data_IF_394246874644
#
_entry.id   IF_394246874644
#
_cell.length_a   1.000
_cell.length_b   1.000
_cell.length_c   1.000
_cell.angle_alpha   90.00
_cell.angle_beta   90.00
_cell.angle_gamma   90.00
#
_symmetry.space_group_name_H-M   'P 1'
#
loop_
_entity.id
_entity.type
_entity.pdbx_description
1 polymer ?
#
# COMPACT_ATOMS: atom_id res chain seq x y z
N UNK A 1 -10.22 28.38 -2.94
CA UNK A 1 -10.64 30.34 -2.62
C UNK A 1 -10.23 31.50 -3.91
N UNK A 2 -10.34 30.66 -4.83
CA UNK A 2 -9.92 30.94 -6.03
C UNK A 2 -11.10 31.54 -7.43
N UNK A 3 -12.14 31.66 -6.76
CA UNK A 3 -13.47 32.22 -7.57
C UNK A 3 -14.47 33.93 -7.42
N UNK A 4 -13.70 34.43 -6.28
CA UNK A 4 -14.29 35.66 -5.98
C UNK A 4 -13.51 36.52 -6.61
N UNK A 5 -12.60 36.12 -7.11
CA UNK A 5 -11.65 37.35 -7.57
C UNK A 5 -12.07 37.90 -8.93
N UNK A 6 -12.93 37.08 -9.18
CA UNK A 6 -12.82 37.51 -11.33
C UNK A 6 -13.93 38.34 -11.39
N UNK A 7 -15.21 38.02 -10.90
CA UNK A 7 -15.93 38.97 -10.91
C UNK A 7 -16.44 40.54 -10.47
N UNK A 8 -15.41 41.19 -10.08
CA UNK A 8 -15.33 42.55 -9.87
C UNK A 8 -14.63 43.40 -10.76
N UNK A 9 -13.79 42.81 -12.55
CA UNK A 9 -13.44 43.48 -13.13
C UNK A 9 -13.87 43.81 -14.06
N UNK A 10 -15.37 43.61 -14.47
CA UNK A 10 -16.31 43.67 -16.28
C UNK A 10 -17.23 45.00 -16.02
N UNK A 11 -17.55 45.77 -14.34
CA UNK A 11 -18.95 46.49 -14.80
C UNK A 11 -18.73 47.63 -14.32
N UNK A 12 -17.38 48.34 -14.75
CA UNK A 12 -16.85 50.12 -14.61
C UNK A 12 -16.20 50.34 -16.31
N UNK A 13 -16.85 50.30 -17.28
CA UNK A 13 -16.10 51.21 -18.22
C UNK A 13 -17.37 51.90 -19.16
N UNK A 14 -16.89 52.88 -19.05
CA UNK A 14 -18.11 53.94 -19.76
C UNK A 14 -18.56 55.52 -19.38
N UNK A 15 -18.39 55.78 -19.21
CA UNK A 15 -18.81 57.58 -19.35
C UNK A 15 -17.87 58.75 -19.41
N UNK A 16 -17.00 58.86 -20.54
CA UNK A 16 -15.95 60.16 -20.60
C UNK A 16 -17.10 61.25 -21.04
N UNK A 17 -17.13 62.07 -19.81
CA UNK A 17 -17.79 64.07 -20.19
C UNK A 17 -16.52 64.75 -19.50
N UNK A 18 -15.92 65.47 -20.74
CA UNK A 18 -14.86 66.50 -20.44
C UNK A 18 -15.40 67.83 -20.04
N UNK A 19 -15.20 68.24 -19.26
CA UNK A 19 -14.44 69.79 -19.22
C UNK A 19 -13.03 70.09 -18.93
N UNK A 20 -12.70 71.22 -19.45
CA UNK A 20 -11.40 71.94 -19.64
C UNK A 20 -10.68 72.54 -18.60
N UNK A 21 -9.35 72.59 -18.63
CA UNK A 21 -8.48 73.37 -18.27
C UNK A 21 -8.15 74.51 -17.74
N UNK A 22 -7.63 74.44 -16.71
CA UNK A 22 -6.43 75.72 -16.59
C UNK A 22 -5.48 75.50 -15.84
N UNK A 23 -4.14 75.69 -16.14
CA UNK A 23 -2.72 75.51 -15.48
C UNK A 23 -2.56 76.09 -14.34
N UNK A 24 -1.82 75.58 -13.38
CA UNK A 24 -0.77 76.02 -12.56
C UNK A 24 -1.13 76.87 -11.41
N UNK A 25 -1.58 75.85 -10.25
CA UNK A 25 -1.22 76.37 -9.03
C UNK A 25 -1.12 75.26 -7.90
N UNK A 26 0.07 74.73 -7.74
CA UNK A 26 0.51 73.58 -6.53
C UNK A 26 0.28 72.28 -6.60
N UNK A 27 2.01 72.24 -6.27
CA UNK A 27 2.53 70.85 -6.28
C UNK A 27 2.30 70.40 -4.57
N UNK A 28 1.49 70.98 -3.91
CA UNK A 28 1.25 70.91 -2.73
C UNK A 28 -0.32 69.72 -2.59
N UNK A 29 -0.83 70.39 -4.25
CA UNK A 29 -2.23 69.96 -3.75
C UNK A 29 -2.14 68.46 -4.57
N UNK A 30 -1.44 67.88 -5.08
CA UNK A 30 -1.39 66.56 -5.68
C UNK A 30 -0.64 65.79 -4.58
N UNK A 31 -0.03 66.22 -3.81
CA UNK A 31 0.53 65.62 -2.54
C UNK A 31 -0.45 64.86 -1.43
N UNK A 32 -1.28 66.09 -1.36
CA UNK A 32 -2.69 65.76 -0.75
C UNK A 32 -3.42 64.67 -1.04
N UNK A 33 -3.61 64.84 -2.44
CA UNK A 33 -4.77 64.48 -2.98
C UNK A 33 -4.40 62.86 -3.32
N UNK A 34 -2.44 62.01 -2.74
CA UNK A 34 -2.23 61.01 -2.86
C UNK A 34 -2.46 60.44 -1.08
N UNK A 35 -2.95 60.89 -0.23
CA UNK A 35 -3.20 60.86 1.04
C UNK A 35 -4.99 60.61 1.19
N UNK A 36 -5.63 61.11 0.01
CA UNK A 36 -6.79 60.83 0.31
C UNK A 36 -7.34 59.24 0.34
N UNK A 37 -8.13 58.74 1.33
CA UNK A 37 -9.09 57.47 1.18
C UNK A 37 -10.03 57.81 1.01
N UNK A 38 -10.83 57.90 -0.24
CA UNK A 38 -12.15 57.67 -0.42
C UNK A 38 -13.30 56.61 -0.03
N UNK A 39 -13.84 56.51 0.59
CA UNK A 39 -14.96 55.85 1.08
C UNK A 39 -16.16 55.60 0.56
N UNK A 40 -16.57 54.52 0.14
CA UNK A 40 -18.13 54.38 -0.12
C UNK A 40 -18.95 55.21 0.42
N UNK A 41 -20.26 56.26 -0.13
CA UNK A 41 -21.55 56.66 1.02
C UNK A 41 -22.14 55.16 1.71
N UNK A 42 -21.99 55.04 2.44
CA UNK A 42 -23.02 53.82 2.81
C UNK A 42 -24.60 54.56 3.03
N UNK A 43 -25.84 54.05 2.73
CA UNK A 43 -26.86 54.58 2.98
C UNK A 43 -27.30 53.56 4.31
N UNK A 44 -27.67 53.85 5.19
CA UNK A 44 -28.13 53.60 6.50
C UNK A 44 -29.82 53.02 6.85
N UNK A 45 -30.05 52.07 6.30
CA UNK A 45 -31.85 51.67 5.87
C UNK A 45 -32.21 51.55 7.20
N UNK A 46 -33.05 52.19 8.01
CA UNK A 46 -33.75 51.88 9.20
C UNK A 46 -35.04 51.11 9.29
N UNK A 47 -34.89 50.01 8.94
CA UNK A 47 -36.35 49.00 8.81
C UNK A 47 -35.96 47.69 10.06
N UNK A 48 -36.92 47.52 10.72
CA UNK A 48 -36.36 46.18 11.79
C UNK A 48 -36.32 44.83 11.18
N UNK A 49 -37.51 44.97 9.78
CA UNK A 49 -37.45 43.30 9.68
C UNK A 49 -36.14 43.13 8.60
N UNK A 50 -36.29 43.51 7.61
CA UNK A 50 -34.76 44.00 7.18
C UNK A 50 -33.85 44.11 7.94
N UNK A 51 -33.20 44.52 8.97
CA UNK A 51 -32.01 44.50 9.59
C UNK A 51 -32.39 42.28 10.37
N UNK A 52 -33.30 42.22 10.66
CA UNK A 52 -33.63 41.01 11.25
C UNK A 52 -32.65 39.49 10.73
N UNK A 53 -33.09 40.01 9.64
CA UNK A 53 -32.90 39.29 8.26
C UNK A 53 -31.07 39.36 7.71
N UNK A 54 -31.03 40.96 7.67
CA UNK A 54 -30.01 40.72 7.61
C UNK A 54 -28.73 40.47 8.72
N UNK A 55 -29.21 40.87 9.65
CA UNK A 55 -28.16 40.15 11.30
C UNK A 55 -28.75 38.28 10.98
N UNK A 56 -29.66 38.39 10.72
CA UNK A 56 -29.66 36.41 10.79
C UNK A 56 -28.72 35.84 9.77
N UNK A 57 -28.60 36.62 8.60
CA UNK A 57 -27.66 36.00 7.25
C UNK A 57 -26.31 36.12 8.04
N UNK A 58 -25.82 36.88 8.40
CA UNK A 58 -24.44 37.37 8.77
C UNK A 58 -24.41 36.23 10.03
N UNK A 59 -25.22 35.66 11.08
CA UNK A 59 -25.17 35.12 11.71
C UNK A 59 -24.92 33.55 11.56
N UNK A 60 -25.74 32.87 10.59
CA UNK A 60 -25.40 31.88 9.79
C UNK A 60 -24.22 31.67 9.49
N UNK A 61 -23.71 32.70 8.66
CA UNK A 61 -22.67 32.81 7.87
C UNK A 61 -21.43 32.93 9.01
N UNK A 62 -21.59 33.34 10.17
CA UNK A 62 -20.55 33.09 11.08
C UNK A 62 -20.20 31.63 12.25
N UNK A 63 -21.62 31.38 12.03
CA UNK A 63 -22.05 29.62 12.25
C UNK A 63 -21.41 28.64 11.69
N UNK A 64 -21.53 29.03 10.16
CA UNK A 64 -20.73 28.17 9.47
C UNK A 64 -18.97 28.00 9.55
N UNK A 65 -18.60 29.28 9.54
CA UNK A 65 -17.17 29.50 9.60
C UNK A 65 -16.87 28.91 11.06
N UNK A 66 -17.61 29.40 11.95
CA UNK A 66 -16.66 28.65 13.28
C UNK A 66 -17.27 27.08 13.48
N UNK A 67 -18.43 26.66 12.89
CA UNK A 67 -18.51 25.36 13.14
C UNK A 67 -18.14 24.35 11.49
N UNK A 68 -18.60 24.60 10.78
CA UNK A 68 -17.68 24.07 10.14
C UNK A 68 -16.30 24.03 9.62
N UNK A 69 -15.55 25.49 9.31
CA UNK A 69 -14.43 25.61 8.96
C UNK A 69 -13.83 25.57 9.88
N UNK A 70 -13.85 26.19 11.32
CA UNK A 70 -12.84 26.24 12.02
C UNK A 70 -12.56 25.04 13.04
N UNK A 71 -14.08 24.28 13.82
CA UNK A 71 -14.39 23.24 13.90
C UNK A 71 -14.15 21.75 13.63
N UNK A 72 -14.60 21.61 12.59
CA UNK A 72 -14.62 20.04 11.49
C UNK A 72 -13.44 20.47 10.95
N UNK A 73 -13.13 21.16 10.23
CA UNK A 73 -12.10 21.27 9.28
C UNK A 73 -10.98 21.50 9.35
N UNK A 74 -11.13 21.95 10.97
CA UNK A 74 -9.48 22.32 11.91
C UNK A 74 -9.16 23.49 10.74
N UNK A 75 -9.52 24.41 10.19
CA UNK A 75 -9.01 25.16 9.01
C UNK A 75 -7.73 26.23 10.04
N UNK A 76 -7.43 25.87 11.14
CA UNK A 76 -7.21 27.24 12.21
C UNK A 76 -5.40 25.88 12.03
N UNK A 77 -5.38 24.59 12.06
CA UNK A 77 -4.12 23.96 11.94
C UNK A 77 -3.39 24.53 10.64
N UNK A 78 -2.00 24.31 10.55
CA UNK A 78 -1.38 23.94 9.55
C UNK A 78 -0.73 22.27 9.40
N UNK A 79 -1.59 21.59 8.49
CA UNK A 79 -1.37 20.10 8.33
C UNK A 79 -0.32 19.48 7.36
N UNK A 80 0.42 18.19 7.41
CA UNK A 80 1.50 17.73 6.92
C UNK A 80 0.66 16.22 6.45
N UNK A 81 0.80 16.05 5.58
CA UNK A 81 0.30 14.28 5.02
C UNK A 81 1.59 13.34 4.07
N UNK A 82 1.42 12.63 4.88
CA UNK A 82 2.88 11.54 3.86
C UNK A 82 4.15 11.15 5.08
N UNK A 83 3.91 10.58 6.49
CA UNK A 83 4.96 10.54 7.10
C UNK A 83 6.44 10.25 6.14
N UNK A 84 7.59 10.30 6.67
CA UNK A 84 8.38 9.43 6.47
C UNK A 84 8.62 8.55 7.74
N UNK A 85 8.04 6.54 6.64
CA UNK A 85 8.31 6.22 7.47
C UNK A 85 8.68 4.72 7.52
N UNK A 86 9.56 4.05 8.29
CA UNK A 86 10.50 2.78 8.82
C UNK A 86 9.60 2.09 8.89
N UNK A 87 9.17 0.96 8.57
CA UNK A 87 8.95 -0.39 8.95
C UNK A 87 9.97 -1.52 8.54
N UNK A 88 9.95 -2.22 10.09
CA UNK A 88 10.49 -3.31 10.26
C UNK A 88 9.95 -4.54 10.43
N UNK A 89 9.91 -5.48 9.79
CA UNK A 89 8.88 -6.78 10.09
C UNK A 89 9.99 -8.35 9.75
N UNK A 90 9.28 -9.03 11.17
CA UNK A 90 9.66 -10.37 11.21
C UNK A 90 8.75 -11.50 11.84
N UNK A 91 9.34 -12.48 10.90
CA UNK A 91 7.75 -13.69 11.25
C UNK A 91 8.39 -14.50 12.32
N UNK A 92 7.70 -15.41 12.83
CA UNK A 92 8.27 -16.14 13.86
C UNK A 92 6.90 -17.61 13.69
N UNK A 93 7.38 -18.73 13.66
CA UNK A 93 7.23 -19.89 13.59
C UNK A 93 7.32 -20.70 12.91
N UNK A 94 6.76 -22.07 13.50
CA UNK A 94 7.76 -23.28 12.55
C UNK A 94 6.16 -24.34 12.24
N UNK A 95 6.73 -25.15 11.09
CA UNK A 95 5.89 -26.41 10.56
C UNK A 95 6.62 -27.29 10.32
N UNK A 96 5.75 -28.12 10.12
CA UNK A 96 6.54 -29.80 9.37
C UNK A 96 5.17 -29.74 8.34
N UNK A 97 5.86 -30.33 7.22
CA UNK A 97 5.42 -31.14 5.91
C UNK A 97 5.72 -32.39 6.44
N UNK A 98 4.91 -33.60 5.75
CA UNK A 98 5.34 -34.81 5.41
C UNK A 98 6.46 -35.21 5.40
N UNK A 99 7.52 -34.15 4.44
CA UNK A 99 9.04 -34.53 4.16
C UNK A 99 9.72 -34.11 5.04
N UNK A 100 9.24 -32.41 5.47
CA UNK A 100 10.15 -31.82 6.12
C UNK A 100 9.87 -30.97 7.14
N UNK A 101 10.32 -30.38 7.72
CA UNK A 101 10.43 -29.27 8.96
C UNK A 101 10.43 -28.05 7.53
N UNK A 102 9.87 -26.68 8.09
CA UNK A 102 10.07 -25.60 7.72
C UNK A 102 10.37 -24.54 8.92
N UNK A 103 11.20 -23.68 8.91
CA UNK A 103 11.67 -22.33 9.18
C UNK A 103 11.07 -20.99 8.45
N UNK A 104 11.36 -20.32 8.96
CA UNK A 104 11.36 -18.88 9.00
C UNK A 104 12.49 -18.27 7.05
N UNK A 105 13.51 -19.27 7.20
CA UNK A 105 14.41 -18.91 6.66
C UNK A 105 13.93 -19.76 5.04
N UNK A 106 13.04 -20.35 5.20
CA UNK A 106 12.74 -21.32 3.90
C UNK A 106 11.40 -20.58 3.63
N UNK A 107 10.07 -20.60 4.32
CA UNK A 107 8.70 -19.87 3.83
C UNK A 107 8.93 -18.49 4.13
N UNK A 108 9.26 -17.65 4.63
CA UNK A 108 9.55 -16.20 4.19
C UNK A 108 10.30 -15.42 2.95
N UNK A 109 10.22 -14.65 2.46
CA UNK A 109 10.90 -13.97 1.26
C UNK A 109 10.51 -12.63 1.06
N UNK A 110 11.17 -11.73 0.93
CA UNK A 110 12.28 -11.42 1.17
C UNK A 110 13.03 -11.83 2.73
N UNK A 111 14.06 -12.15 3.03
CA UNK A 111 14.55 -12.49 4.37
C UNK A 111 14.46 -11.33 5.25
N UNK A 112 15.17 -10.37 4.63
CA UNK A 112 15.25 -8.66 5.33
C UNK A 112 13.97 -8.20 5.66
N UNK A 113 12.94 -8.69 5.54
CA UNK A 113 11.70 -8.36 5.74
C UNK A 113 11.74 -6.89 5.18
N UNK A 114 10.92 -6.23 5.88
CA UNK A 114 10.44 -4.68 5.43
C UNK A 114 8.94 -4.12 5.50
N UNK A 115 8.36 -3.35 4.78
CA UNK A 115 7.43 -2.89 4.85
C UNK A 115 6.22 -3.95 3.66
N UNK A 116 7.24 -5.00 2.48
CA UNK A 116 6.71 -5.94 1.74
C UNK A 116 7.11 -6.86 2.15
N UNK A 117 6.29 -8.39 2.59
CA UNK A 117 7.18 -9.57 2.60
C UNK A 117 5.91 -10.59 1.91
N UNK A 118 6.64 -12.15 1.71
CA UNK A 118 5.48 -13.57 1.39
C UNK A 118 5.88 -14.25 2.46
N UNK A 119 4.84 -14.73 2.79
CA UNK A 119 4.34 -16.13 3.92
C UNK A 119 3.89 -17.17 2.73
N UNK A 120 5.11 -18.13 2.67
CA UNK A 120 4.65 -19.16 1.81
C UNK A 120 3.60 -20.45 2.63
N UNK A 121 2.20 -20.79 1.84
CA UNK A 121 1.22 -21.50 2.61
C UNK A 121 1.44 -22.83 1.94
N UNK A 122 1.71 -23.22 0.59
CA UNK A 122 1.67 -24.20 -0.23
C UNK A 122 2.74 -24.00 -1.52
N UNK A 123 4.09 -25.09 -1.15
CA UNK A 123 4.85 -25.65 -2.65
C UNK A 123 4.55 -26.36 -3.06
N UNK A 124 5.07 -26.41 -4.72
CA UNK A 124 5.39 -27.69 -5.83
C UNK A 124 6.71 -27.37 -6.04
N UNK A 125 7.37 -28.67 -5.61
CA UNK A 125 8.68 -28.54 -5.87
C UNK A 125 9.15 -29.97 -7.00
N UNK A 126 9.81 -29.30 -7.55
CA UNK A 126 10.20 -30.39 -9.08
C UNK A 126 11.86 -30.64 -8.92
N UNK A 127 12.44 -31.76 -7.93
CA UNK A 127 13.73 -31.74 -7.95
C UNK A 127 14.34 -32.40 -9.03
N UNK A 128 15.54 -32.47 -8.59
CA UNK A 128 16.99 -33.09 -9.89
C UNK A 128 16.49 -32.50 -11.11
N UNK A 129 16.30 -31.24 -11.30
CA UNK A 129 16.24 -30.71 -12.52
C UNK A 129 17.67 -30.69 -13.23
N UNK A 130 18.28 -31.12 -14.59
CA UNK A 130 19.34 -31.08 -15.58
C UNK A 130 19.11 -30.92 -16.67
N UNK A 131 19.92 -30.02 -17.27
CA UNK A 131 19.47 -29.43 -19.05
C UNK A 131 19.67 -30.48 -19.63
N UNK A 132 18.91 -30.99 -20.05
CA UNK A 132 18.50 -32.71 -21.16
C UNK A 132 17.10 -31.96 -21.93
N UNK A 133 17.04 -32.86 -22.84
CA UNK A 133 15.84 -33.53 -23.42
C UNK A 133 14.97 -34.47 -23.05
N UNK A 134 13.92 -33.69 -23.14
CA UNK A 134 12.25 -33.82 -22.24
C UNK A 134 10.99 -33.64 -23.10
N UNK A 135 9.93 -34.66 -23.01
CA UNK A 135 8.72 -34.26 -22.87
C UNK A 135 8.20 -32.89 -22.68
N UNK A 136 7.71 -31.94 -23.39
CA UNK A 136 6.99 -30.75 -23.16
C UNK A 136 6.09 -30.87 -22.31
N UNK A 137 5.39 -29.91 -21.22
CA UNK A 137 4.01 -29.70 -20.34
C UNK A 137 3.38 -29.75 -21.33
N UNK A 138 2.21 -30.10 -21.21
CA UNK A 138 1.06 -30.75 -21.24
C UNK A 138 -0.44 -29.45 -21.26
N UNK A 139 0.10 -28.20 -20.00
CA UNK A 139 -0.64 -27.57 -19.82
C UNK A 139 0.22 -26.16 -21.03
N UNK A 140 0.97 -25.96 -21.53
CA UNK A 140 1.63 -25.49 -22.61
C UNK A 140 0.52 -25.57 -23.70
N UNK A 141 0.19 -24.29 -24.47
CA UNK A 141 -0.56 -24.00 -25.96
C UNK A 141 0.44 -24.84 -26.79
N UNK A 142 -0.07 -25.74 -27.93
CA UNK A 142 0.90 -26.18 -29.24
C UNK A 142 1.55 -27.02 -28.39
N UNK A 143 1.75 -27.77 -27.41
CA UNK A 143 2.83 -28.78 -26.84
C UNK A 143 2.48 -30.55 -27.39
N UNK A 144 1.37 -30.92 -27.80
CA UNK A 144 0.71 -31.73 -28.00
C UNK A 144 0.78 -32.22 -29.57
N UNK A 145 1.75 -33.17 -30.23
CA UNK A 145 1.80 -33.67 -31.24
C UNK A 145 1.41 -34.81 -31.58
N UNK A 146 1.21 -35.08 -32.81
CA UNK A 146 0.60 -36.67 -33.37
C UNK A 146 2.06 -37.38 -34.13
N UNK A 147 2.55 -36.87 -34.61
CA UNK A 147 3.68 -36.65 -35.69
C UNK A 147 5.24 -35.83 -35.65
N UNK A 148 6.04 -36.16 -35.31
CA UNK A 148 7.47 -35.38 -35.63
C UNK A 148 7.38 -33.73 -36.01
N UNK A 149 6.37 -33.93 -37.45
CA UNK A 149 6.15 -32.81 -38.11
C UNK A 149 5.58 -31.46 -37.73
N UNK A 150 5.06 -31.80 -36.62
CA UNK A 150 4.17 -31.16 -35.42
C UNK A 150 4.77 -30.41 -34.91
N UNK A 151 6.41 -30.85 -34.61
CA UNK A 151 7.62 -30.40 -33.77
C UNK A 151 8.08 -29.68 -34.50
N UNK A 152 8.37 -28.48 -34.70
CA UNK A 152 9.77 -27.50 -35.35
C UNK A 152 10.53 -27.46 -35.01
N UNK A 153 11.46 -27.53 -35.43
CA UNK A 153 13.19 -27.52 -34.60
C UNK A 153 13.82 -26.33 -34.41
N UNK A 154 14.52 -26.30 -33.28
CA UNK A 154 14.71 -24.52 -33.00
C UNK A 154 13.31 -23.81 -32.44
N UNK A 155 12.00 -23.89 -32.88
CA UNK A 155 11.06 -23.33 -32.16
C UNK A 155 10.66 -22.91 -30.76
N UNK A 156 10.72 -21.77 -30.12
CA UNK A 156 10.28 -22.20 -28.48
C UNK A 156 9.33 -21.12 -28.85
N UNK A 157 8.75 -22.23 -27.97
CA UNK A 157 6.91 -21.27 -27.80
C UNK A 157 6.99 -20.09 -26.06
N UNK A 158 6.38 -19.17 -26.41
CA UNK A 158 6.85 -18.19 -25.25
C UNK A 158 6.04 -18.30 -24.10
N UNK A 159 5.10 -19.07 -24.09
CA UNK A 159 4.51 -19.93 -22.96
C UNK A 159 5.33 -21.32 -22.97
N UNK A 160 6.27 -21.59 -23.28
CA UNK A 160 6.73 -23.10 -22.86
C UNK A 160 8.04 -23.34 -22.17
N UNK A 161 8.72 -24.33 -21.79
CA UNK A 161 9.72 -24.06 -20.68
C UNK A 161 11.16 -24.06 -21.38
N UNK A 162 11.13 -25.13 -22.90
CA UNK A 162 12.69 -24.82 -23.14
C UNK A 162 12.47 -24.60 -24.98
N UNK A 163 13.17 -24.77 -26.09
CA UNK A 163 13.62 -24.95 -27.00
C UNK A 163 13.10 -26.77 -27.69
N UNK A 164 11.94 -26.60 -28.83
CA UNK A 164 11.80 -27.48 -29.67
C UNK A 164 13.10 -28.35 -30.53
N UNK A 165 13.44 -29.59 -29.90
CA UNK A 165 14.02 -30.71 -30.80
C UNK A 165 13.55 -31.40 -32.43
N UNK A 166 12.39 -30.98 -32.18
CA UNK A 166 11.66 -31.71 -33.89
C UNK A 166 10.98 -32.53 -33.19
N UNK A 167 10.91 -33.57 -32.47
CA UNK A 167 10.63 -35.15 -32.30
C UNK A 167 9.27 -34.99 -31.04
N UNK A 168 8.45 -35.81 -31.59
CA UNK A 168 7.23 -36.02 -31.10
C UNK A 168 7.32 -37.49 -29.94
N UNK A 169 7.58 -37.05 -28.99
CA UNK A 169 7.48 -38.15 -27.92
C UNK A 169 6.30 -38.23 -27.12
N UNK A 170 5.96 -39.72 -26.46
CA UNK A 170 4.83 -39.87 -25.30
C UNK A 170 5.41 -39.22 -24.00
N UNK A 171 4.58 -38.88 -23.49
CA UNK A 171 4.64 -38.17 -22.25
C UNK A 171 4.60 -39.14 -21.18
N UNK A 172 5.19 -38.36 -20.24
CA UNK A 172 5.51 -39.57 -19.10
C UNK A 172 4.12 -40.47 -17.96
N UNK A 173 3.18 -39.74 -18.37
CA UNK A 173 1.78 -40.24 -17.73
C UNK A 173 0.39 -40.41 -19.13
N UNK A 174 0.06 -41.20 -19.41
CA UNK A 174 -1.03 -41.38 -20.25
C UNK A 174 -0.52 -41.46 -21.46
N UNK A 175 -1.64 -41.54 -22.31
CA UNK A 175 -1.53 -41.80 -23.87
C UNK A 175 -1.17 -41.13 -24.79
N UNK A 176 -0.85 -39.62 -24.12
CA UNK A 176 -0.92 -38.38 -24.71
C UNK A 176 0.85 -38.29 -25.19
N UNK A 177 1.30 -37.59 -26.77
CA UNK A 177 2.17 -37.33 -27.04
C UNK A 177 2.53 -35.88 -26.91
N UNK A 178 4.20 -35.33 -26.49
CA UNK A 178 4.23 -33.97 -26.65
C UNK A 178 5.34 -34.09 -27.15
N UNK A 179 5.82 -32.34 -27.93
CA UNK A 179 6.68 -32.16 -27.99
C UNK A 179 8.50 -31.97 -27.50
N UNK A 180 9.10 -32.97 -27.71
CA UNK A 180 10.70 -33.01 -27.14
C UNK A 180 11.02 -31.78 -27.39
N UNK A 181 11.56 -30.88 -26.14
CA UNK A 181 11.93 -30.36 -26.04
C UNK A 181 13.67 -29.60 -25.17
N UNK A 182 14.37 -29.40 -25.45
CA UNK A 182 15.52 -29.36 -24.89
C UNK A 182 15.16 -28.08 -23.84
N UNK A 183 15.08 -28.41 -22.29
CA UNK A 183 15.34 -27.56 -21.22
C UNK A 183 15.47 -28.39 -19.57
N UNK A 184 15.19 -27.57 -18.71
CA UNK A 184 15.42 -28.01 -17.41
C UNK A 184 14.14 -29.09 -17.26
N UNK A 185 15.14 -30.33 -17.52
CA UNK A 185 14.18 -31.85 -17.15
C UNK A 185 14.26 -32.70 -16.00
N UNK A 186 13.28 -33.27 -15.49
CA UNK A 186 11.86 -33.15 -16.36
C UNK A 186 10.92 -31.87 -15.52
N UNK A 187 10.01 -31.50 -16.59
CA UNK A 187 9.47 -30.50 -16.93
C UNK A 187 8.55 -30.20 -15.62
N UNK A 188 8.06 -29.44 -14.94
CA UNK A 188 6.84 -29.29 -13.84
C UNK A 188 5.77 -30.28 -13.85
N UNK A 189 5.67 -30.74 -14.54
CA UNK A 189 4.11 -31.61 -14.81
C UNK A 189 4.59 -33.13 -14.34
N UNK A 190 5.63 -33.30 -14.54
CA UNK A 190 6.35 -35.10 -14.87
C UNK A 190 6.48 -35.42 -12.79
N UNK A 191 6.77 -34.65 -12.36
CA UNK A 191 6.90 -35.37 -10.91
C UNK A 191 7.24 -34.00 -9.85
N UNK A 192 5.95 -33.42 -9.69
CA UNK A 192 5.85 -31.96 -8.67
C UNK A 192 5.66 -32.75 -7.66
N UNK A 193 6.09 -32.37 -6.15
CA UNK A 193 5.33 -33.08 -4.90
C UNK A 193 4.99 -31.64 -4.59
N UNK A 194 3.57 -31.77 -3.95
CA UNK A 194 2.94 -30.55 -3.64
C UNK A 194 3.19 -30.77 -1.79
N UNK A 195 3.89 -29.56 -1.22
CA UNK A 195 3.67 -30.04 -0.25
C UNK A 195 3.00 -28.36 0.58
N UNK A 196 1.83 -28.48 1.68
CA UNK A 196 0.80 -27.65 2.17
C UNK A 196 1.56 -27.48 3.45
N UNK A 197 1.74 -25.81 3.83
CA UNK A 197 1.87 -24.98 5.21
C UNK A 197 0.72 -24.55 5.99
N UNK A 198 -0.40 -24.94 4.93
CA UNK A 198 -1.33 -23.81 5.19
C UNK A 198 -1.96 -24.23 7.14
N UNK A 199 -1.95 -25.67 7.06
CA UNK A 199 -2.52 -25.53 8.44
C UNK A 199 -2.04 -25.17 9.98
N UNK A 200 -0.04 -25.24 9.75
CA UNK A 200 0.10 -24.42 10.80
C UNK A 200 0.20 -22.75 10.76
N UNK A 201 0.45 -22.57 9.69
CA UNK A 201 0.72 -20.98 9.15
C UNK A 201 -0.23 -19.81 9.46
N UNK A 202 -1.92 -20.49 9.96
CA UNK A 202 -2.46 -19.53 10.62
C UNK A 202 -1.95 -19.40 11.83
N UNK A 203 -1.15 -19.82 12.56
CA UNK A 203 -1.08 -19.58 13.74
C UNK A 203 0.47 -19.25 13.97
N UNK A 204 1.32 -18.37 12.63
CA UNK A 204 2.77 -18.06 12.61
C UNK A 204 2.14 -16.30 13.28
N UNK A 205 3.12 -15.93 13.43
CA UNK A 205 3.38 -14.65 14.68
C UNK A 205 3.97 -13.46 13.53
N UNK A 206 3.90 -12.21 13.11
CA UNK A 206 4.17 -11.34 12.81
C UNK A 206 4.75 -9.90 13.45
N UNK A 207 5.76 -9.75 13.82
CA UNK A 207 6.48 -8.51 14.48
C UNK A 207 6.40 -7.46 13.38
N UNK A 208 5.43 -6.16 13.89
CA UNK A 208 5.76 -5.12 12.88
C UNK A 208 5.53 -3.90 13.61
N UNK A 209 7.05 -3.50 13.64
CA UNK A 209 7.37 -2.10 13.97
C UNK A 209 7.31 -1.03 13.04
N UNK A 210 7.15 -0.17 13.55
CA UNK A 210 6.73 1.30 12.52
C UNK A 210 7.39 2.24 13.19
N UNK A 211 8.02 3.49 12.95
CA UNK A 211 8.63 4.38 13.27
C UNK A 211 8.06 5.42 12.31
N UNK A 212 7.64 6.84 12.46
CA UNK A 212 6.80 7.92 11.77
C UNK A 212 7.88 9.38 12.09
N UNK A 213 8.21 9.89 11.37
CA UNK A 213 7.91 11.51 11.26
C UNK A 213 7.85 12.20 10.41
N UNK A 214 7.48 13.05 10.90
CA UNK A 214 7.15 14.44 10.17
C UNK A 214 8.25 15.85 10.15
N UNK A 215 9.03 15.30 9.12
CA UNK A 215 9.80 16.46 9.09
C UNK A 215 9.54 18.39 9.55
N UNK A 216 8.24 18.54 8.40
CA UNK A 216 7.72 19.80 8.86
C UNK A 216 7.49 20.54 10.66
N UNK A 217 7.12 19.83 11.37
CA UNK A 217 6.90 20.14 12.34
C UNK A 217 7.62 19.65 13.46
N UNK A 218 9.12 18.60 13.19
CA UNK A 218 9.93 18.25 14.09
C UNK A 218 9.44 16.73 14.50
N UNK A 219 8.12 16.36 14.40
CA UNK A 219 7.53 15.39 15.32
C UNK A 219 7.95 13.92 14.77
N UNK A 220 8.64 13.39 16.12
CA UNK A 220 9.03 11.87 15.51
C UNK A 220 8.22 11.13 16.37
N UNK A 221 7.70 10.00 15.87
CA UNK A 221 7.08 8.96 17.04
C UNK A 221 7.72 7.71 16.23
N UNK A 222 8.51 7.25 17.88
CA UNK A 222 9.46 6.46 17.68
C UNK A 222 8.63 4.91 18.41
N UNK A 223 8.23 4.01 17.34
CA UNK A 223 7.36 3.02 17.03
C UNK A 223 6.01 3.07 17.64
N UNK A 224 5.13 2.04 17.23
CA UNK A 224 4.01 1.96 17.40
C UNK A 224 3.91 0.77 18.89
N UNK A 225 4.71 1.03 19.29
CA UNK A 225 5.42 -0.56 20.50
C UNK A 225 5.83 0.39 21.95
N UNK A 226 4.95 0.02 22.96
CA UNK A 226 5.64 0.66 24.10
C UNK A 226 6.80 0.07 24.94
N UNK A 227 7.53 0.83 25.33
CA UNK A 227 8.60 -0.01 26.23
C UNK A 227 8.48 -1.12 26.95
N UNK A 228 9.53 -1.65 26.68
CA UNK A 228 9.28 -3.50 27.18
C UNK A 228 9.49 -4.10 28.26
N UNK A 229 8.13 -3.12 29.79
CA UNK A 229 8.17 -3.39 30.64
C UNK A 229 7.94 -4.65 31.14
N UNK A 230 8.59 -5.51 31.72
CA UNK A 230 8.18 -6.95 32.53
C UNK A 230 8.29 -8.00 31.38
N UNK A 231 8.76 -7.89 30.37
CA UNK A 231 8.59 -8.68 29.27
C UNK A 231 7.26 -8.79 28.37
N UNK A 232 6.81 -7.72 28.32
CA UNK A 232 5.16 -7.50 27.39
C UNK A 232 5.34 -8.31 26.30
N UNK A 233 6.75 -7.74 25.67
CA UNK A 233 6.37 -8.44 24.28
C UNK A 233 6.97 -9.99 24.26
N UNK A 234 7.28 -10.93 25.08
CA UNK A 234 6.97 -12.05 24.79
C UNK A 234 5.69 -12.93 24.68
N UNK A 235 4.40 -12.54 25.32
CA UNK A 235 3.52 -12.94 26.18
C UNK A 235 2.06 -12.07 24.93
N UNK A 236 2.69 -10.61 24.66
CA UNK A 236 1.88 -9.94 23.88
C UNK A 236 0.78 -10.41 22.33
N UNK A 237 -0.35 -10.22 22.38
CA UNK A 237 -0.81 -10.57 20.98
C UNK A 237 -1.80 -9.53 20.52
N UNK A 238 -1.57 -8.48 19.00
CA UNK A 238 -2.56 -7.62 19.20
C UNK A 238 -4.30 -7.66 19.33
N UNK A 239 -4.42 -6.72 19.73
CA UNK A 239 -5.45 -6.67 20.00
C UNK A 239 -6.53 -5.06 19.66
N UNK A 240 -7.56 -4.49 19.00
CA UNK A 240 -7.70 -3.55 19.17
C UNK A 240 -8.34 -2.11 20.52
N UNK A 241 -8.56 -3.46 21.15
CA UNK A 241 -8.95 -3.06 22.55
C UNK A 241 -8.29 -2.98 23.73
N UNK A 242 -7.86 -3.94 23.95
CA UNK A 242 -6.97 -4.50 24.92
C UNK A 242 -5.26 -4.31 24.91
N UNK A 243 -5.23 -4.48 23.65
CA UNK A 243 -3.16 -3.94 23.55
C UNK A 243 -3.00 -3.57 22.00
N UNK A 244 -3.47 -2.45 21.91
CA UNK A 244 -3.21 -1.60 20.42
C UNK A 244 -1.59 -1.53 20.65
N UNK A 245 -0.51 -1.57 21.26
CA UNK A 245 0.31 -1.37 21.12
C UNK A 245 1.43 -2.88 21.04
N UNK A 246 0.57 -3.57 21.16
CA UNK A 246 1.68 -4.90 21.09
C UNK A 246 1.75 -5.26 19.41
N UNK A 247 2.75 -5.33 18.64
CA UNK A 247 3.70 -5.25 17.34
C UNK A 247 2.88 -6.54 17.01
N UNK A 248 2.83 -7.72 17.61
CA UNK A 248 2.51 -9.22 17.31
C UNK A 248 1.30 -9.51 16.66
N UNK A 249 0.84 -9.63 16.08
CA UNK A 249 -0.08 -9.84 15.06
C UNK A 249 0.00 -11.76 14.68
N UNK A 250 -1.25 -12.34 14.86
CA UNK A 250 -1.16 -13.47 14.30
C UNK A 250 -1.74 -13.68 12.91
N UNK A 251 -1.42 -14.20 12.20
CA UNK A 251 -1.59 -14.27 10.50
C UNK A 251 -2.84 -14.77 10.06
N UNK A 252 -3.41 -15.50 10.94
CA UNK A 252 -4.82 -16.12 10.82
C UNK A 252 -5.72 -14.79 10.89
N UNK A 253 -5.66 -14.20 12.66
CA UNK A 253 -6.40 -13.38 12.48
C UNK A 253 -6.00 -11.75 11.39
N UNK A 254 -5.15 -11.50 10.88
CA UNK A 254 -5.03 -10.62 10.02
C UNK A 254 -5.92 -10.86 9.02
N UNK A 255 -5.74 -12.38 8.52
CA UNK A 255 -6.68 -12.81 7.44
C UNK A 255 -8.46 -12.72 7.34
N UNK A 256 -8.75 -13.29 8.57
CA UNK A 256 -9.70 -13.14 9.10
C UNK A 256 -10.27 -11.25 9.72
N UNK A 257 -9.24 -10.90 9.69
CA UNK A 257 -9.84 -9.34 9.79
C UNK A 257 -10.16 -8.61 8.80
N UNK A 258 -9.44 -8.79 7.54
CA UNK A 258 -9.49 -8.81 6.33
C UNK A 258 -10.55 -9.37 5.55
N UNK A 259 -11.54 -10.02 6.32
CA UNK A 259 -12.90 -10.41 5.88
C UNK A 259 -12.31 -11.87 4.43
N UNK A 260 -11.44 -12.62 5.13
CA UNK A 260 -10.64 -13.92 3.56
C UNK A 260 -11.02 -14.81 4.33
N UNK A 261 -11.35 -15.79 3.88
CA UNK A 261 -11.06 -17.72 4.32
C UNK A 261 -9.55 -17.92 4.54
N UNK A 262 -8.94 -18.16 5.34
CA UNK A 262 -7.73 -18.98 5.55
C UNK A 262 -6.90 -20.07 4.54
N UNK A 263 -8.08 -20.79 4.56
CA UNK A 263 -7.61 -22.19 4.11
C UNK A 263 -7.52 -22.05 2.57
N UNK A 264 -8.83 -21.23 1.96
CA UNK A 264 -9.06 -21.01 0.83
C UNK A 264 -7.78 -20.10 0.19
N UNK A 265 -7.65 -19.14 0.62
CA UNK A 265 -6.29 -18.05 0.58
C UNK A 265 -4.95 -18.72 0.70
N UNK A 266 -4.56 -19.73 1.64
CA UNK A 266 -3.34 -20.67 1.50
C UNK A 266 -3.34 -21.42 0.54
N UNK A 267 -4.43 -21.92 -0.31
CA UNK A 267 -4.13 -22.66 -1.75
C UNK A 267 -3.96 -22.20 -2.83
N UNK A 268 -4.57 -21.40 -2.91
CA UNK A 268 -4.34 -19.77 -4.04
C UNK A 268 -3.26 -18.95 -4.11
N UNK A 269 -3.09 -18.64 -2.51
CA UNK A 269 -2.50 -17.20 -2.50
C UNK A 269 -3.14 -15.91 -2.48
N UNK A 270 -2.76 -14.76 -1.94
CA UNK A 270 -3.46 -13.46 -1.99
C UNK A 270 -2.62 -12.54 -1.67
N UNK A 271 -2.96 -11.41 -1.61
CA UNK A 271 -2.14 -9.98 -1.16
C UNK A 271 -3.08 -9.49 0.03
N UNK A 272 -2.64 -9.31 0.87
CA UNK A 272 -2.96 -8.77 2.45
C UNK A 272 -2.46 -7.77 2.65
N UNK A 273 -3.29 -5.90 2.74
CA UNK A 273 -2.86 -4.84 3.18
C UNK A 273 -2.99 -4.91 4.79
N UNK A 274 -1.79 -4.37 5.23
CA UNK A 274 -1.70 -4.22 6.74
C UNK A 274 -1.60 -2.74 6.57
N UNK A 275 -2.67 -2.12 7.06
CA UNK A 275 -2.48 -0.20 7.12
C UNK A 275 -2.43 0.11 8.44
N UNK A 276 -1.49 0.80 8.67
CA UNK A 276 -1.30 1.69 10.08
C UNK A 276 -1.30 3.00 9.22
N UNK A 277 -2.60 4.06 10.63
CA UNK A 277 -2.85 5.15 10.11
C UNK A 277 -2.37 6.11 11.44
N UNK A 278 -1.83 7.00 11.37
CA UNK A 278 -1.51 8.18 11.61
C UNK A 278 -2.30 9.50 11.84
N UNK A 279 -3.29 9.09 12.83
CA UNK A 279 -3.66 10.56 12.25
C UNK A 279 -3.74 11.29 13.52
N UNK A 280 -3.29 12.38 14.11
CA UNK A 280 -2.65 12.76 14.90
C UNK A 280 -2.76 14.33 15.47
N UNK A 281 -3.67 14.80 16.52
CA UNK A 281 -3.39 16.46 16.82
C UNK A 281 -2.33 16.48 17.75
N UNK A 282 -1.30 17.75 17.19
CA UNK A 282 -0.22 18.11 17.47
C UNK A 282 -0.12 18.86 18.90
N UNK A 283 -2.00 19.34 18.73
CA UNK A 283 -2.08 20.69 19.81
C UNK A 283 -2.53 19.47 21.12
N UNK A 284 -2.52 18.54 21.06
CA UNK A 284 -2.43 17.41 21.97
C UNK A 284 -1.58 17.12 22.22
N UNK A 285 -1.37 16.02 23.61
CA UNK A 285 -0.17 15.77 24.28
C UNK A 285 -0.06 14.41 23.50
N UNK A 286 1.20 13.84 23.02
CA UNK A 286 1.74 12.52 22.42
C UNK A 286 0.92 11.29 22.38
N UNK A 287 0.12 11.43 23.84
CA UNK A 287 -0.36 10.17 24.13
C UNK A 287 -1.82 10.07 23.81
N UNK A 288 -2.26 10.91 23.13
CA UNK A 288 -3.53 10.98 22.31
C UNK A 288 -3.21 10.64 20.74
N UNK A 289 -2.02 10.67 20.12
CA UNK A 289 -1.60 10.33 18.94
C UNK A 289 -1.45 8.47 19.34
N UNK A 290 -2.19 7.80 18.69
CA UNK A 290 -2.59 6.30 18.68
C UNK A 290 -2.53 5.80 16.82
N UNK A 291 -1.60 4.56 16.84
CA UNK A 291 -1.66 4.15 15.40
C UNK A 291 -3.31 3.37 15.50
N UNK A 292 -3.89 3.39 14.21
CA UNK A 292 -5.19 2.50 13.70
C UNK A 292 -4.71 1.81 12.92
N UNK A 293 -4.68 0.35 13.10
CA UNK A 293 -4.80 -0.81 12.22
C UNK A 293 -5.81 -0.72 11.30
N UNK A 294 -5.68 -1.33 10.34
CA UNK A 294 -6.86 -1.90 9.34
C UNK A 294 -6.35 -2.78 8.21
N UNK A 295 -6.75 -4.17 8.03
CA UNK A 295 -6.61 -5.13 7.15
C UNK A 295 -7.66 -5.20 5.79
N UNK A 296 -7.06 -5.67 5.21
CA UNK A 296 -7.62 -5.46 3.52
C UNK A 296 -7.17 -6.78 2.35
N UNK A 297 -7.85 -6.89 1.73
CA UNK A 297 -7.33 -7.48 0.66
C UNK A 297 -6.86 -6.89 -0.76
N UNK A 298 -5.64 -6.98 -0.96
CA UNK A 298 -5.40 -5.94 -2.10
C UNK A 298 -5.65 -6.64 -3.66
N UNK A 299 -5.03 -7.80 -3.61
CA UNK A 299 -5.54 -8.33 -5.04
C UNK A 299 -7.02 -8.74 -5.80
N UNK A 300 -7.44 -8.86 -6.54
CA UNK A 300 -9.02 -8.62 -7.15
C UNK A 300 -9.00 -10.42 -6.91
N UNK A 301 -10.07 -10.68 -6.11
CA UNK A 301 -10.31 -11.87 -5.88
C UNK A 301 -10.97 -12.83 -7.03
N UNK A 302 -11.24 -12.40 -8.47
CA UNK A 302 -12.10 -12.69 -9.76
C UNK A 302 -11.83 -11.81 -10.71
N UNK A 303 -10.49 -12.39 -11.30
CA UNK A 303 -10.51 -11.82 -12.69
C UNK A 303 -9.59 -13.19 -13.29
N UNK A 304 -10.17 -13.52 -14.70
CA UNK A 304 -10.04 -14.71 -15.69
C UNK A 304 -8.71 -15.05 -15.69
N UNK A 305 -7.62 -14.12 -15.38
CA UNK A 305 -5.71 -13.75 -16.05
C UNK A 305 -5.02 -14.30 -15.28
N UNK A 306 -5.48 -14.14 -13.60
CA UNK A 306 -4.78 -14.98 -12.67
C UNK A 306 -5.40 -15.10 -11.03
N UNK A 307 -5.76 -15.95 -10.52
CA UNK A 307 -6.62 -16.39 -9.23
C UNK A 307 -5.38 -16.76 -8.40
N UNK A 308 -4.88 -15.67 -7.47
CA UNK A 308 -3.90 -15.57 -6.30
C UNK A 308 -2.72 -15.11 -6.53
N UNK A 309 -1.96 -15.56 -5.62
CA UNK A 309 -0.26 -14.56 -6.14
C UNK A 309 0.60 -16.30 -5.87
N UNK A 310 1.31 -16.62 -6.76
CA UNK A 310 2.41 -17.09 -6.99
C UNK A 310 3.96 -16.46 -7.20
N UNK A 311 4.73 -17.53 -7.38
CA UNK A 311 6.11 -17.52 -7.77
C UNK A 311 7.12 -18.48 -7.89
N UNK A 312 7.91 -18.52 -8.78
CA UNK A 312 8.81 -19.90 -9.28
C UNK A 312 9.88 -19.41 -8.57
N UNK A 313 10.74 -19.71 -8.02
CA UNK A 313 12.51 -19.67 -7.70
C UNK A 313 13.28 -21.29 -7.80
N UNK A 314 14.35 -21.19 -8.31
CA UNK A 314 15.33 -21.83 -8.62
C UNK A 314 16.70 -22.19 -7.27
N UNK A 315 16.71 -23.39 -6.62
CA UNK A 315 17.73 -23.73 -5.74
C UNK A 315 19.16 -24.32 -6.50
N UNK A 316 20.20 -23.91 -7.20
CA UNK A 316 21.19 -24.57 -7.91
C UNK A 316 22.19 -25.62 -7.02
N UNK A 317 22.27 -26.55 -7.65
CA UNK A 317 23.49 -27.00 -7.05
C UNK A 317 24.11 -28.31 -7.91
N UNK A 318 25.36 -28.96 -7.44
CA UNK A 318 26.13 -29.66 -8.01
C UNK A 318 26.30 -30.69 -7.92
N UNK A 319 25.47 -31.75 -8.44
CA UNK A 319 25.95 -33.32 -7.96
C UNK A 319 26.50 -34.05 -9.14
N UNK A 320 27.68 -34.74 -8.54
CA UNK A 320 28.54 -35.61 -9.03
C UNK A 320 28.77 -35.00 -10.77
N UNK A 321 28.98 -33.72 -10.36
CA UNK A 321 29.74 -32.91 -11.59
C UNK A 321 28.86 -32.37 -12.64
N UNK A 322 27.55 -32.29 -12.40
CA UNK A 322 26.25 -31.96 -13.39
C UNK A 322 26.15 -31.16 -12.15
N UNK A 323 25.52 -29.86 -13.31
CA UNK A 323 24.60 -28.68 -12.74
C UNK A 323 23.05 -29.20 -12.31
N UNK A 324 23.11 -29.43 -11.14
CA UNK A 324 21.46 -29.67 -11.30
C UNK A 324 20.47 -28.88 -10.70
N UNK A 325 19.21 -28.62 -10.31
CA UNK A 325 17.90 -27.19 -10.02
C UNK A 325 17.22 -27.90 -9.04
N UNK A 326 16.64 -27.49 -8.65
CA UNK A 326 15.65 -27.96 -7.76
C UNK A 326 14.22 -26.25 -8.16
N UNK A 327 13.44 -26.60 -9.13
CA UNK A 327 12.46 -25.72 -9.28
C UNK A 327 11.30 -25.65 -8.03
N UNK A 328 10.92 -24.78 -7.66
CA UNK A 328 10.06 -24.30 -6.64
C UNK A 328 9.03 -22.98 -7.14
N UNK A 329 7.84 -24.19 -7.23
CA UNK A 329 6.88 -22.98 -7.74
C UNK A 329 5.99 -22.70 -6.12
N UNK A 330 5.97 -21.68 -5.70
CA UNK A 330 5.27 -21.52 -4.56
C UNK A 330 4.03 -20.26 -4.43
N UNK A 331 3.16 -20.92 -3.73
CA UNK A 331 1.94 -19.82 -3.42
C UNK A 331 1.68 -19.32 -2.02
N UNK A 332 1.65 -18.46 -1.57
CA UNK A 332 1.74 -17.65 -0.44
C UNK A 332 0.87 -16.45 -0.45
N UNK A 333 0.91 -15.74 1.25
CA UNK A 333 0.56 -14.53 1.22
C UNK A 333 1.24 -13.78 1.55
N UNK A 334 1.16 -12.48 0.51
CA UNK A 334 2.19 -11.31 0.62
C UNK A 334 1.19 -10.33 1.47
N UNK A 335 2.20 -9.96 2.20
CA UNK A 335 1.83 -8.76 3.33
C UNK A 335 2.58 -7.35 2.56
N UNK A 336 1.61 -6.47 2.33
CA UNK A 336 1.81 -5.02 2.35
C UNK A 336 1.84 -4.07 3.46
N UNK A 337 2.68 -3.80 4.07
CA UNK A 337 2.74 -3.03 5.63
C UNK A 337 2.57 -1.80 5.29
N UNK A 338 1.53 -0.74 4.85
CA UNK A 338 1.01 0.67 4.01
C UNK A 338 0.87 1.89 5.17
N UNK A 339 1.69 2.60 5.49
CA UNK A 339 1.92 3.65 6.41
C UNK A 339 1.01 4.52 5.77
N UNK A 340 -0.06 5.01 6.71
CA UNK A 340 -0.52 6.83 6.35
C UNK A 340 -0.61 7.43 7.43
N UNK A 341 -0.64 8.93 7.33
CA UNK A 341 -0.71 9.64 8.31
C UNK A 341 -0.72 11.41 7.85
N UNK A 342 -1.35 12.07 8.63
CA UNK A 342 -1.50 13.45 8.73
C UNK A 342 -1.50 13.88 10.02
N UNK A 343 -0.14 14.49 10.42
CA UNK A 343 -0.49 15.47 11.08
C UNK A 343 -0.89 16.81 11.23
N UNK A 344 -1.97 17.75 12.42
CA UNK A 344 -2.12 18.95 12.29
C UNK A 344 -1.71 19.57 13.69
N UNK A 345 -1.15 20.85 13.51
CA UNK A 345 -0.65 21.75 14.56
C UNK A 345 -1.09 23.25 14.16
N UNK A 346 -1.23 23.98 15.50
CA UNK A 346 -1.23 25.52 15.25
C UNK A 346 -0.08 25.97 14.96
N UNK A 347 -0.19 27.02 14.00
CA UNK A 347 1.24 27.24 13.30
C UNK A 347 2.10 28.87 14.64
N UNK A 348 1.28 29.27 15.26
CA UNK A 348 1.57 30.24 16.32
C UNK A 348 2.19 29.60 17.91
N UNK A 349 2.09 28.18 17.80
CA UNK A 349 2.47 27.63 19.16
C UNK A 349 4.33 26.68 19.04
N UNK A 350 5.13 27.32 19.95
CA UNK A 350 6.51 27.45 19.88
C UNK A 350 6.37 25.57 19.65
N UNK A 351 7.68 25.24 19.61
CA UNK A 351 8.26 23.64 19.63
C UNK A 351 8.72 23.37 20.88
N UNK A 352 7.70 23.03 21.61
CA UNK A 352 8.13 22.71 23.08
C UNK A 352 9.71 21.36 23.28
N UNK A 353 10.28 20.91 22.19
CA UNK A 353 11.22 20.38 21.68
C UNK A 353 12.00 20.94 21.61
N UNK A 354 12.29 22.26 21.13
CA UNK A 354 13.77 22.46 20.68
C UNK A 354 14.21 22.82 22.35
N UNK A 355 15.04 22.28 22.84
CA UNK A 355 15.91 22.60 24.00
C UNK A 355 17.05 22.62 23.47
#
# INVERSE_FOLDING_TARGET
>A
MLHLAVLKQILFASAQHAKRSRLAVGCWRCFWEFWNYETPKVLVVKNRNLGIMYRGVQLLILLYFIWYVFIIQKGYQESETGPESSVLTKVKGITRSPSKVWDVEEYVKPAEGGSVFSILTRVEVTRSQTLETCPESLEVPHATCSSDSDCVAGEMEMLGNGERTGRCVPYYSGPGKTCEVTAWCPVEDGGTVSESLGKMAAQFTILIKNNIQFPRFGFSKYGNVKGDKNGYLKSCTFNETTDLYCPIFRLGSIVEQAGENFTALAEQGGVIGVIINWNCNLDLPDSACNPRYSFRRLDPKRTQVSSGYNYRFAKYYNCNGTNTRSLIKAYGIRIDVIVHGQVGREPFQPDPHHH
#
